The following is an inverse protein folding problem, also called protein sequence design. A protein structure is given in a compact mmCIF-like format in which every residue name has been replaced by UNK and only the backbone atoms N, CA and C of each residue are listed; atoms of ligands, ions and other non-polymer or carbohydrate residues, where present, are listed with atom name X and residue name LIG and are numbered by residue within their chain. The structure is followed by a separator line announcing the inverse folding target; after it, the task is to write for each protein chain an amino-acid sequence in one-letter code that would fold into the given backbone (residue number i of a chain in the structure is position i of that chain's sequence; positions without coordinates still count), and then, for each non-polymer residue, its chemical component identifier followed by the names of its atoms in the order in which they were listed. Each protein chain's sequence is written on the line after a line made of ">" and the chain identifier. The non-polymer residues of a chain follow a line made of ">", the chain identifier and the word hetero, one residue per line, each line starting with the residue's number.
data_IF_237468081971
#
_entry.id   IF_237468081971
#
_cell.length_a   1.000
_cell.length_b   1.000
_cell.length_c   1.000
_cell.angle_alpha   90.00
_cell.angle_beta   90.00
_cell.angle_gamma   90.00
#
_symmetry.space_group_name_H-M   'P 1'
#
loop_
_entity.id
_entity.type
_entity.pdbx_description
1 polymer ?
#
# COMPACT_ATOMS: atom_id res chain seq x y z
N UNK A 1 12.93 16.73 19.88
CA UNK A 1 12.89 15.90 18.58
C UNK A 1 11.61 15.86 17.69
N UNK A 2 11.12 17.31 16.82
CA UNK A 2 10.13 16.97 15.93
C UNK A 2 8.73 15.62 16.13
N UNK A 3 8.09 15.60 16.38
CA UNK A 3 7.56 14.52 16.42
C UNK A 3 7.07 13.71 14.98
N UNK A 4 7.14 12.51 14.48
CA UNK A 4 7.33 12.86 13.23
C UNK A 4 5.73 12.31 12.98
N UNK A 5 4.92 12.38 12.89
CA UNK A 5 3.37 11.91 12.34
C UNK A 5 3.50 11.39 11.47
N UNK A 6 2.85 10.22 11.23
CA UNK A 6 2.62 9.41 9.82
C UNK A 6 1.70 10.36 9.15
N UNK A 7 1.98 10.65 7.69
CA UNK A 7 0.99 11.06 6.49
C UNK A 7 -0.40 10.78 6.57
N UNK A 8 -1.72 11.23 6.21
CA UNK A 8 -2.71 11.03 5.58
C UNK A 8 -2.56 10.90 4.08
N UNK A 9 -3.27 10.24 3.69
CA UNK A 9 -3.64 9.62 2.75
C UNK A 9 -3.55 11.11 1.68
N UNK A 10 -4.46 12.08 1.90
CA UNK A 10 -4.43 13.73 1.21
C UNK A 10 -3.00 14.34 1.59
N UNK A 11 -2.66 14.18 3.00
CA UNK A 11 -1.27 14.89 2.54
C UNK A 11 0.35 14.27 2.21
N UNK A 12 0.04 12.69 1.88
CA UNK A 12 1.21 11.64 1.15
C UNK A 12 1.09 12.44 -0.06
N UNK A 13 -0.41 12.11 -0.93
CA UNK A 13 -0.84 13.06 -2.43
C UNK A 13 -0.07 14.12 -3.06
N UNK A 14 -0.22 15.11 -1.69
CA UNK A 14 0.04 16.58 -1.98
C UNK A 14 1.65 16.74 -1.20
N UNK A 15 2.18 15.74 -0.70
CA UNK A 15 3.77 16.47 -0.30
C UNK A 15 4.54 16.18 -1.90
N UNK A 16 5.38 17.19 -1.72
CA UNK A 16 6.08 17.54 -2.68
C UNK A 16 6.94 16.05 -3.50
N UNK A 17 8.02 15.55 -2.62
CA UNK A 17 8.80 14.46 -2.33
C UNK A 17 8.31 13.21 -3.24
N UNK A 18 6.66 12.69 -2.34
CA UNK A 18 6.28 11.98 -3.15
C UNK A 18 5.81 12.21 -4.51
N UNK A 19 5.14 13.25 -4.69
CA UNK A 19 4.75 13.63 -6.26
C UNK A 19 5.79 13.37 -7.23
N UNK A 20 7.03 14.00 -6.57
CA UNK A 20 8.27 13.85 -7.57
C UNK A 20 8.44 12.43 -7.84
N UNK A 21 8.82 11.81 -6.85
CA UNK A 21 8.98 9.78 -7.13
C UNK A 21 7.80 9.26 -7.83
N UNK A 22 6.51 9.89 -8.19
CA UNK A 22 5.40 9.62 -8.68
C UNK A 22 5.95 10.15 -10.31
N UNK A 23 6.03 10.82 -10.12
CA UNK A 23 6.04 11.58 -11.88
C UNK A 23 7.53 10.94 -12.46
N UNK A 24 8.17 10.67 -11.68
CA UNK A 24 9.82 9.29 -11.96
C UNK A 24 9.32 8.05 -12.66
N UNK A 25 8.43 7.84 -11.65
CA UNK A 25 7.69 6.62 -12.35
C UNK A 25 6.58 6.17 -12.59
N UNK A 26 6.04 7.34 -13.49
CA UNK A 26 4.84 8.00 -14.19
C UNK A 26 3.69 7.20 -13.62
N UNK A 27 3.30 7.46 -12.23
CA UNK A 27 2.15 7.30 -11.65
C UNK A 27 1.15 8.65 -11.70
N UNK A 28 -0.16 8.30 -11.75
CA UNK A 28 -0.97 9.29 -11.95
C UNK A 28 -1.23 9.61 -10.06
N UNK A 29 -1.21 10.51 -9.94
CA UNK A 29 -1.87 10.65 -8.35
C UNK A 29 -2.86 10.22 -7.72
N UNK A 30 -4.20 10.63 -9.01
CA UNK A 30 -5.24 9.81 -8.50
C UNK A 30 -5.75 8.53 -8.26
N UNK A 31 -4.80 7.99 -9.39
CA UNK A 31 -4.89 6.70 -9.22
C UNK A 31 -3.81 5.89 -8.39
N UNK A 32 -3.17 6.71 -7.79
CA UNK A 32 -2.80 6.60 -6.53
C UNK A 32 -3.56 6.59 -4.94
N UNK A 33 -4.19 7.76 -5.22
CA UNK A 33 -4.48 8.12 -4.10
C UNK A 33 -5.98 7.01 -4.32
N UNK A 34 -7.01 6.91 -5.09
CA UNK A 34 -7.56 5.66 -5.24
C UNK A 34 -6.99 4.31 -4.54
N UNK A 35 -5.62 3.63 -4.85
CA UNK A 35 -5.28 2.63 -4.21
C UNK A 35 -5.03 2.60 -2.72
N UNK A 36 -4.70 3.28 -2.38
CA UNK A 36 -4.59 3.69 -1.04
C UNK A 36 -6.18 3.98 -0.19
N UNK A 37 -6.81 4.14 -1.12
CA UNK A 37 -8.26 4.24 0.02
C UNK A 37 -9.11 2.66 0.08
N UNK A 38 -8.61 2.45 -1.49
CA UNK A 38 -9.42 1.05 -1.68
C UNK A 38 -8.75 0.13 -0.40
N UNK A 39 -7.26 0.40 -0.26
CA UNK A 39 -6.42 -0.50 0.98
C UNK A 39 -6.67 -0.22 2.45
N UNK A 40 -7.01 0.83 2.60
CA UNK A 40 -7.76 1.74 3.61
C UNK A 40 -9.16 1.04 4.17
N UNK A 41 -9.44 0.96 2.95
CA UNK A 41 -11.28 0.22 3.19
C UNK A 41 -11.30 -1.34 3.14
N UNK A 42 -10.20 -1.85 2.87
CA UNK A 42 -9.68 -3.43 2.68
C UNK A 42 -9.61 -4.04 4.24
N UNK A 43 -8.55 -3.71 4.53
CA UNK A 43 -7.83 -3.22 6.16
C UNK A 43 -9.39 -2.69 7.02
N UNK A 44 -10.20 -2.45 6.95
CA UNK A 44 -11.18 -1.66 8.04
C UNK A 44 -11.92 -2.94 7.84
N UNK A 45 -12.33 -3.61 6.77
CA UNK A 45 -13.32 -4.93 6.69
C UNK A 45 -12.62 -5.92 7.11
N UNK A 46 -11.20 -6.35 7.39
CA UNK A 46 -10.46 -7.66 7.76
C UNK A 46 -10.23 -7.54 9.43
N UNK A 47 -10.89 -6.71 10.34
CA UNK A 47 -10.96 -7.07 11.73
C UNK A 47 -11.98 -7.05 12.24
N UNK A 48 -12.01 -8.72 12.85
CA UNK A 48 -12.40 -9.26 14.02
C UNK A 48 -11.04 -8.43 15.03
N UNK A 49 -11.68 -7.36 15.93
CA UNK A 49 -10.62 -7.57 17.21
C UNK A 49 -9.44 -8.53 17.17
N UNK A 50 -8.33 -8.08 17.27
CA UNK A 50 -7.48 -8.29 18.37
C UNK A 50 -5.87 -8.63 18.18
N UNK A 51 -5.06 -7.75 19.08
CA UNK A 51 -3.65 -8.49 19.15
C UNK A 51 -2.72 -8.49 18.39
N UNK A 52 -1.60 -7.56 19.25
CA UNK A 52 0.06 -7.46 19.24
C UNK A 52 0.68 -8.16 18.19
N UNK A 53 1.69 -7.25 17.71
CA UNK A 53 2.78 -7.19 17.77
C UNK A 53 3.18 -8.61 18.44
N UNK A 54 4.07 -9.87 17.83
CA UNK A 54 4.62 -10.98 18.22
C UNK A 54 3.83 -12.40 17.93
N UNK A 55 3.87 -12.46 16.23
CA UNK A 55 4.46 -13.93 16.12
C UNK A 55 4.45 -13.96 14.74
N UNK A 56 5.91 -13.86 14.29
CA UNK A 56 6.07 -14.15 13.04
C UNK A 56 6.72 -15.00 12.41
N UNK A 57 5.98 -16.31 12.23
CA UNK A 57 6.19 -17.39 12.12
C UNK A 57 5.19 -18.24 11.16
N UNK A 58 5.82 -17.89 9.92
CA UNK A 58 5.60 -19.70 9.07
C UNK A 58 4.16 -19.64 8.30
N UNK A 59 3.34 -18.75 7.69
CA UNK A 59 2.60 -18.65 6.61
C UNK A 59 2.49 -17.65 4.98
N UNK A 60 3.71 -16.41 5.18
CA UNK A 60 3.68 -16.30 3.70
C UNK A 60 4.12 -16.56 2.73
N UNK A 61 4.55 -17.77 2.96
CA UNK A 61 5.20 -18.68 1.49
C UNK A 61 3.71 -18.88 0.05
N UNK A 62 3.02 -19.20 0.41
CA UNK A 62 2.25 -19.78 -0.27
C UNK A 62 1.27 -19.17 -1.11
N UNK A 63 1.15 -17.66 -0.88
CA UNK A 63 0.38 -16.71 -1.75
C UNK A 63 0.82 -16.02 -2.48
N UNK A 64 2.21 -16.17 -2.91
CA UNK A 64 3.28 -14.98 -3.86
C UNK A 64 3.19 -15.58 -5.42
N UNK A 65 2.78 -17.17 -5.13
CA UNK A 65 2.72 -17.24 -7.06
C UNK A 65 1.95 -17.86 -7.83
N UNK A 66 0.47 -17.30 -7.37
CA UNK A 66 -0.91 -17.64 -7.93
C UNK A 66 -0.51 -15.96 -8.52
N UNK A 67 -0.72 -14.88 -8.48
CA UNK A 67 -0.33 -13.25 -8.69
C UNK A 67 0.51 -12.90 -10.32
N UNK A 68 1.30 -13.50 -10.22
CA UNK A 68 3.26 -13.52 -10.85
C UNK A 68 2.69 -13.86 -11.96
N UNK A 69 1.39 -14.86 -12.42
CA UNK A 69 1.41 -15.43 -13.69
C UNK A 69 0.58 -14.40 -14.76
N UNK A 70 -0.10 -13.74 -14.03
CA UNK A 70 -1.22 -12.35 -14.92
C UNK A 70 -0.42 -11.37 -15.33
N UNK A 71 0.42 -11.48 -15.38
CA UNK A 71 1.52 -10.31 -16.17
C UNK A 71 2.25 -10.74 -17.15
N UNK A 72 2.22 -11.99 -17.62
CA UNK A 72 3.29 -12.70 -18.50
C UNK A 72 2.68 -12.95 -19.80
N UNK A 73 1.72 -12.38 -20.48
CA UNK A 73 1.22 -12.21 -22.01
C UNK A 73 0.65 -10.80 -22.65
N UNK A 74 1.86 -10.42 -23.17
CA UNK A 74 1.44 -8.86 -24.52
C UNK A 74 2.58 -9.86 -25.67
N UNK A 75 1.91 -10.41 -26.46
CA UNK A 75 2.42 -10.38 -28.06
C UNK A 75 2.96 -8.65 -28.50
#
# INVERSE_FOLDING_TARGET
>A
MPQRRDLTIDEAVRDPMIRLVMKADGVDPRAFETMLRSLAYAQRNEVPLLHSRDDLGDKRGQRLSSVASAFGRAR
#
